data_IF_028957037498
#
_entry.id   IF_028957037498
#
_cell.length_a   1.000
_cell.length_b   1.000
_cell.length_c   1.000
_cell.angle_alpha   90.00
_cell.angle_beta   90.00
_cell.angle_gamma   90.00
#
_symmetry.space_group_name_H-M   'P 1'
#
loop_
_entity.id
_entity.type
_entity.pdbx_description
1 polymer ?
#
# COMPACT_ATOMS: atom_id res chain seq x y z
N UNK A 1 -4.26 24.92 -4.75
CA UNK A 1 -3.50 23.87 -4.00
C UNK A 1 -4.41 22.68 -3.60
N UNK A 2 -4.34 21.47 -4.36
CA UNK A 2 -5.02 20.06 -3.28
C UNK A 2 -4.28 19.89 -2.31
N UNK A 3 -5.02 19.66 -1.34
CA UNK A 3 -4.18 19.41 0.00
C UNK A 3 -3.88 17.70 -0.51
N UNK A 4 -2.43 17.25 -0.62
CA UNK A 4 -2.05 16.08 -1.20
C UNK A 4 -1.92 15.21 0.54
N UNK A 5 -2.47 14.17 0.51
CA UNK A 5 -1.92 13.10 1.83
C UNK A 5 -0.83 13.46 1.74
N UNK A 6 -0.47 13.30 3.48
CA UNK A 6 0.83 13.13 3.97
C UNK A 6 1.22 11.90 3.21
N UNK A 7 0.74 10.94 2.91
CA UNK A 7 1.19 9.56 2.62
C UNK A 7 1.69 9.24 1.20
N UNK A 8 1.41 10.21 0.24
CA UNK A 8 1.59 10.76 -0.97
C UNK A 8 2.88 10.97 -0.68
N UNK A 9 2.66 12.09 0.31
CA UNK A 9 4.46 12.93 -0.14
C UNK A 9 5.45 11.81 0.05
N UNK A 10 5.24 10.69 1.38
CA UNK A 10 6.39 10.24 2.06
C UNK A 10 6.82 8.82 0.66
N UNK A 11 5.78 8.11 0.16
CA UNK A 11 5.64 7.90 -1.10
C UNK A 11 6.49 8.41 -2.51
N UNK A 12 5.85 9.61 -2.67
CA UNK A 12 7.01 10.53 -3.59
C UNK A 12 8.38 10.65 -2.98
N UNK A 13 8.87 10.56 -1.75
CA UNK A 13 10.05 10.67 -1.66
C UNK A 13 10.83 9.71 -1.89
N UNK A 14 10.04 8.39 -1.99
CA UNK A 14 10.89 6.92 -2.62
C UNK A 14 10.82 7.14 -3.85
N UNK A 15 10.10 8.05 -4.79
CA UNK A 15 10.02 7.37 -5.93
C UNK A 15 11.05 8.15 -6.89
N UNK A 16 11.94 7.91 -7.83
CA UNK A 16 12.72 8.24 -8.84
C UNK A 16 12.39 8.86 -10.05
N UNK A 17 12.99 10.03 -10.18
CA UNK A 17 11.97 10.73 -11.58
C UNK A 17 12.35 9.76 -12.83
N UNK A 18 11.42 10.04 -13.59
CA UNK A 18 11.29 9.51 -14.77
C UNK A 18 10.93 8.07 -15.06
N UNK A 19 10.39 7.43 -13.88
CA UNK A 19 10.23 5.98 -13.66
C UNK A 19 9.12 5.69 -14.38
N UNK A 20 8.85 4.15 -14.44
CA UNK A 20 7.68 3.22 -14.89
C UNK A 20 6.39 2.93 -13.28
N UNK A 21 5.49 3.83 -13.01
CA UNK A 21 4.99 3.18 -11.82
C UNK A 21 3.78 2.46 -12.26
N UNK A 22 3.64 1.56 -11.56
CA UNK A 22 2.00 0.78 -11.57
C UNK A 22 2.13 1.13 -10.02
N UNK A 23 0.18 1.68 -9.85
CA UNK A 23 -0.72 1.38 -8.80
C UNK A 23 -1.38 0.55 -8.89
N UNK A 24 -2.07 0.02 -7.94
CA UNK A 24 -3.16 -1.20 -7.64
C UNK A 24 -3.64 -0.91 -6.46
N UNK A 25 -5.16 -0.58 -7.29
CA UNK A 25 -6.20 0.11 -6.39
C UNK A 25 -6.38 1.47 -6.36
N UNK A 26 -5.16 1.97 -7.67
CA UNK A 26 -5.25 3.80 -7.64
C UNK A 26 -6.35 4.54 -7.54
N UNK A 27 -7.61 4.08 -7.54
CA UNK A 27 -8.88 4.64 -6.92
C UNK A 27 -8.89 5.78 -8.29
N UNK A 28 -8.98 7.15 -7.98
CA UNK A 28 -9.04 8.07 -8.91
C UNK A 28 -7.95 8.63 -9.54
N UNK A 29 -6.82 7.87 -9.04
CA UNK A 29 -5.46 8.39 -10.09
C UNK A 29 -4.97 9.23 -8.92
N UNK A 30 -5.26 10.16 -7.70
CA UNK A 30 -4.62 11.27 -7.29
C UNK A 30 -2.82 10.75 -6.83
N UNK A 31 -2.75 9.51 -6.41
CA UNK A 31 -1.34 9.72 -6.17
C UNK A 31 -0.63 9.47 -7.83
N UNK A 32 -0.89 9.05 -8.64
CA UNK A 32 -0.41 9.14 -9.91
C UNK A 32 -0.58 10.16 -10.61
N UNK A 33 -1.23 10.57 -10.46
CA UNK A 33 -1.24 12.15 -10.93
C UNK A 33 -0.28 13.03 -9.82
N UNK A 34 -0.42 12.89 -8.62
CA UNK A 34 0.78 13.80 -8.10
C UNK A 34 2.30 13.47 -8.30
N UNK A 35 2.55 11.87 -8.52
CA UNK A 35 3.61 11.64 -8.95
C UNK A 35 4.17 12.14 -10.65
N UNK A 36 3.24 11.74 -11.24
CA UNK A 36 3.33 12.50 -12.93
C UNK A 36 4.10 14.12 -12.58
N UNK A 37 3.09 14.81 -12.43
CA UNK A 37 3.54 15.96 -11.81
C UNK A 37 4.91 16.57 -11.43
N UNK A 38 4.82 15.69 -10.44
CA UNK A 38 6.41 16.22 -9.62
C UNK A 38 7.35 15.06 -9.99
N UNK A 39 7.73 14.37 -10.78
CA UNK A 39 8.73 13.26 -11.06
C UNK A 39 8.89 13.34 -12.45
N UNK A 40 7.62 13.52 -13.29
CA UNK A 40 7.69 12.95 -14.65
C UNK A 40 7.86 11.59 -15.03
N UNK A 41 6.93 10.85 -14.39
CA UNK A 41 7.17 9.45 -14.13
C UNK A 41 5.78 8.87 -15.04
N UNK A 42 6.02 7.90 -15.93
CA UNK A 42 4.96 7.24 -16.55
C UNK A 42 4.20 6.36 -15.71
N UNK A 43 2.93 6.84 -15.41
CA UNK A 43 1.56 6.29 -14.33
C UNK A 43 0.97 4.73 -14.73
N UNK A 44 0.81 3.97 -14.70
CA UNK A 44 -0.55 3.08 -15.18
C UNK A 44 -1.59 2.32 -13.61
N UNK A 45 -2.33 2.30 -13.78
CA UNK A 45 -3.39 1.84 -12.69
C UNK A 45 -4.04 0.60 -12.73
N UNK A 46 -4.73 0.37 -12.02
CA UNK A 46 -5.60 -1.05 -11.56
C UNK A 46 -6.61 -0.59 -11.06
N UNK A 47 -7.48 -0.75 -11.07
CA UNK A 47 -9.14 0.16 -10.74
C UNK A 47 -10.37 -0.68 -10.50
N UNK A 48 -10.74 -1.65 -9.53
CA UNK A 48 -12.21 -2.16 -9.70
C UNK A 48 -13.51 -1.22 -9.74
N UNK A 49 -13.58 -0.33 -9.41
CA UNK A 49 -14.78 1.24 -9.26
C UNK A 49 -14.62 1.26 -10.53
N UNK A 50 -15.24 1.16 -11.69
CA UNK A 50 -15.60 1.44 -12.74
C UNK A 50 -15.96 3.19 -12.63
N UNK A 51 -16.19 4.07 -11.60
CA UNK A 51 -16.26 5.45 -11.82
C UNK A 51 -15.12 6.27 -10.98
N UNK A 52 -14.45 5.59 -10.44
CA UNK A 52 -12.81 5.46 -10.30
C UNK A 52 -11.68 5.85 -11.42
N UNK A 53 -12.38 4.47 -12.05
CA UNK A 53 -11.39 4.09 -13.35
C UNK A 53 -11.54 5.52 -14.22
N UNK A 54 -13.00 6.12 -13.97
CA UNK A 54 -13.07 7.10 -15.44
C UNK A 54 -12.36 8.55 -14.60
N UNK A 55 -12.60 8.51 -13.70
CA UNK A 55 -12.18 9.91 -12.94
C UNK A 55 -10.22 9.68 -12.77
N UNK A 56 -9.95 8.72 -12.70
CA UNK A 56 -8.57 8.26 -13.09
C UNK A 56 -7.93 8.62 -14.84
N UNK A 57 -8.90 8.09 -15.61
CA UNK A 57 -8.47 8.33 -17.08
C UNK A 57 -8.95 9.82 -17.44
N UNK A 58 -9.94 10.23 -16.76
CA UNK A 58 -10.35 11.95 -16.99
C UNK A 58 -8.62 12.99 -16.39
N UNK A 59 -7.70 12.43 -15.56
CA UNK A 59 -6.34 12.74 -15.19
C UNK A 59 -5.15 12.43 -16.06
N UNK A 60 -5.45 11.94 -17.44
CA UNK A 60 -4.68 11.13 -18.31
C UNK A 60 -3.96 9.89 -18.22
N UNK A 61 -4.43 8.99 -17.09
CA UNK A 61 -3.66 8.11 -16.09
C UNK A 61 -4.48 6.90 -17.13
N UNK A 62 -3.31 6.07 -18.06
CA UNK A 62 -3.82 4.57 -18.33
C UNK A 62 -4.14 3.98 -17.39
N UNK A 63 -5.83 2.89 -16.84
CA UNK A 63 -6.15 2.70 -16.08
C UNK A 63 -6.93 1.22 -16.62
N UNK A 64 -6.52 -0.02 -15.97
CA UNK A 64 -7.03 -1.24 -16.28
C UNK A 64 -7.97 -1.06 -15.26
N UNK A 65 -9.23 -1.53 -15.96
CA UNK A 65 -10.35 -2.39 -14.90
C UNK A 65 -10.66 -3.42 -14.19
N UNK A 66 -9.63 -3.84 -13.24
CA UNK A 66 -9.82 -5.29 -13.21
C UNK A 66 -9.78 -5.50 -11.65
N UNK A 67 -10.03 -6.68 -11.15
CA UNK A 67 -10.53 -6.84 -9.43
C UNK A 67 -8.79 -7.57 -9.58
N UNK A 68 -8.28 -7.32 -8.39
CA UNK A 68 -6.76 -7.49 -8.26
C UNK A 68 -6.74 -9.16 -7.53
N UNK A 69 -8.30 -9.55 -6.98
CA UNK A 69 -8.21 -10.85 -6.90
C UNK A 69 -8.10 -11.95 -8.08
N UNK A 70 -8.18 -11.63 -9.37
CA UNK A 70 -7.90 -12.13 -10.46
C UNK A 70 -6.77 -12.53 -10.97
N UNK A 71 -5.37 -11.74 -10.22
CA UNK A 71 -4.16 -12.40 -10.30
C UNK A 71 -3.53 -12.03 -12.12
N UNK A 72 -4.47 -11.09 -12.62
CA UNK A 72 -4.25 -11.29 -14.08
C UNK A 72 -3.05 -10.54 -14.30
N UNK A 73 -2.41 -9.48 -13.75
CA UNK A 73 -1.19 -8.33 -14.11
C UNK A 73 -0.24 -8.68 -15.12
N UNK A 74 0.26 -10.07 -14.62
CA UNK A 74 0.99 -10.56 -15.54
C UNK A 74 0.73 -11.11 -16.99
N UNK A 75 -0.61 -11.05 -17.09
CA UNK A 75 -0.85 -11.30 -18.45
C UNK A 75 -1.23 -9.58 -19.21
N UNK A 76 -0.96 -8.63 -18.24
CA UNK A 76 -1.07 -7.32 -19.08
C UNK A 76 0.51 -6.78 -19.43
N UNK A 77 1.38 -7.28 -18.29
CA UNK A 77 2.64 -6.84 -18.31
C UNK A 77 3.67 -8.09 -18.25
N UNK A 78 4.85 -7.20 -19.13
CA UNK A 78 5.84 -8.28 -18.69
C UNK A 78 7.10 -8.39 -17.86
N UNK A 79 7.69 -8.93 -17.23
CA UNK A 79 8.60 -9.22 -15.67
C UNK A 79 9.37 -7.86 -16.18
N UNK A 80 10.00 -7.58 -14.92
CA UNK A 80 10.51 -5.66 -14.42
C UNK A 80 10.05 -5.07 -15.85
N UNK A 81 8.97 -4.79 -15.78
CA UNK A 81 7.93 -3.47 -16.50
C UNK A 81 7.93 -2.48 -15.70
N UNK A 82 7.83 -2.38 -14.75
CA UNK A 82 8.06 -1.27 -13.62
C UNK A 82 9.33 -0.67 -12.85
N UNK A 83 10.17 0.33 -12.82
CA UNK A 83 10.52 0.18 -11.70
C UNK A 83 9.85 0.65 -10.18
N UNK A 84 8.70 0.62 -10.49
CA UNK A 84 8.07 0.74 -8.96
C UNK A 84 6.52 -0.11 -9.42
N UNK A 85 6.10 -0.80 -8.51
CA UNK A 85 4.66 -1.00 -8.26
C UNK A 85 4.10 -0.69 -6.88
N UNK A 86 2.85 0.09 -6.43
CA UNK A 86 2.58 0.43 -5.66
C UNK A 86 1.41 -0.10 -5.22
N UNK A 87 0.98 -0.32 -3.85
CA UNK A 87 -0.27 -1.00 -3.30
C UNK A 87 -0.44 -0.04 -1.92
N UNK A 88 -1.27 1.06 -2.28
CA UNK A 88 -1.64 1.77 -1.16
C UNK A 88 -3.24 1.59 -0.83
N UNK A 89 -3.66 1.04 1.07
CA UNK A 89 -4.07 0.41 1.72
C UNK A 89 -5.06 -0.54 1.23
N UNK A 90 -4.64 -1.09 0.04
CA UNK A 90 -5.34 -2.25 -0.19
C UNK A 90 -4.71 -3.61 -0.16
N UNK A 91 -3.71 -3.65 0.94
CA UNK A 91 -3.30 -5.30 1.13
C UNK A 91 -3.99 -6.10 1.74
N UNK A 92 -4.84 -5.14 2.72
CA UNK A 92 -6.07 -6.00 3.71
C UNK A 92 -7.52 -6.20 3.30
N UNK A 93 -6.91 -5.66 1.89
CA UNK A 93 -8.75 -6.50 1.80
C UNK A 93 -8.78 -7.01 0.01
N UNK A 94 -7.41 -7.71 -0.17
CA UNK A 94 -7.27 -9.13 -0.94
C UNK A 94 -7.43 -10.34 -0.57
N UNK A 95 -7.99 -10.87 -1.21
CA UNK A 95 -8.32 -12.63 -0.60
C UNK A 95 -6.63 -13.35 -0.58
N UNK A 96 -5.74 -13.06 -1.47
CA UNK A 96 -4.47 -13.77 -1.21
C UNK A 96 -3.12 -12.53 -1.42
N UNK A 97 -3.26 -11.88 -0.42
CA UNK A 97 -1.95 -11.11 -0.83
C UNK A 97 -0.84 -11.33 -1.13
N UNK A 98 -0.87 -12.60 -0.51
CA UNK A 98 1.05 -13.35 -0.64
C UNK A 98 1.12 -13.97 -1.63
N UNK A 99 -0.05 -14.15 -2.63
CA UNK A 99 -0.07 -14.53 -4.21
C UNK A 99 0.14 -12.68 -4.79
N UNK A 100 -0.49 -12.15 -4.84
CA UNK A 100 -0.23 -10.62 -5.09
C UNK A 100 1.22 -10.04 -5.07
N UNK A 101 1.64 -10.41 -3.69
CA UNK A 101 2.82 -9.60 -3.62
C UNK A 101 3.89 -10.22 -4.77
N UNK A 102 3.85 -12.09 -4.69
CA UNK A 102 4.27 -12.52 -6.19
C UNK A 102 4.21 -11.93 -7.53
N UNK A 103 2.99 -11.83 -7.77
CA UNK A 103 2.45 -10.73 -9.14
C UNK A 103 3.20 -9.59 -9.23
N UNK A 104 3.33 -8.85 -7.90
CA UNK A 104 3.68 -7.18 -7.90
C UNK A 104 5.38 -7.21 -8.00
N UNK A 105 6.00 -8.40 -7.12
CA UNK A 105 7.27 -8.38 -8.26
C UNK A 105 7.95 -9.24 -8.98
N UNK A 106 6.87 -9.49 -9.68
CA UNK A 106 7.30 -10.27 -11.13
C UNK A 106 7.27 -9.21 -12.17
N UNK A 107 6.29 -7.96 -12.12
CA UNK A 107 6.45 -6.86 -13.15
C UNK A 107 6.73 -5.81 -12.62
N UNK A 108 7.43 -5.71 -11.41
CA UNK A 108 8.05 -4.81 -10.75
C UNK A 108 9.42 -4.91 -10.18
N UNK A 109 10.89 -3.78 -10.28
CA UNK A 109 11.61 -3.95 -9.58
C UNK A 109 11.92 -4.16 -8.11
N UNK A 110 11.13 -2.80 -7.80
CA UNK A 110 10.52 -2.68 -6.18
C UNK A 110 8.95 -2.53 -5.88
N UNK A 111 8.58 -3.16 -4.80
CA UNK A 111 7.60 -2.55 -4.37
C UNK A 111 7.04 -1.59 -3.63
N UNK A 112 6.18 -0.81 -3.35
CA UNK A 112 5.80 0.09 -2.18
C UNK A 112 4.46 -0.34 -1.66
N UNK A 113 4.15 -0.88 -0.34
CA UNK A 113 3.17 -1.18 0.16
C UNK A 113 2.88 -0.76 1.50
N UNK A 114 1.43 -0.10 1.28
CA UNK A 114 1.17 0.42 3.10
C UNK A 114 -0.28 -0.22 3.44
N UNK A 115 -0.20 -0.47 4.69
CA UNK A 115 -1.27 -0.83 5.43
C UNK A 115 -1.50 -0.47 6.85
N UNK A 116 -2.61 -0.49 7.19
CA UNK A 116 -2.87 -0.48 8.75
C UNK A 116 -2.08 -1.51 9.34
N UNK A 117 -1.75 -1.00 11.16
CA UNK A 117 -1.45 -1.63 11.69
C UNK A 117 -2.19 -2.20 12.95
N UNK A 118 -2.34 -3.47 12.92
CA UNK A 118 -3.32 -4.06 13.54
C UNK A 118 -2.77 -4.41 14.65
N UNK A 119 -1.30 -3.96 14.79
CA UNK A 119 -0.52 -4.90 16.25
C UNK A 119 -0.57 -3.10 16.74
N UNK A 120 -0.79 -2.12 16.71
CA UNK A 120 -0.90 -0.93 17.74
C UNK A 120 -1.58 -0.94 18.74
N UNK A 121 -0.63 -0.13 19.81
CA UNK A 121 -0.92 -0.61 21.15
C UNK A 121 -2.50 -0.21 21.58
N UNK A 122 -3.41 1.11 21.03
CA UNK A 122 -4.67 1.21 21.66
C UNK A 122 -5.79 -0.31 20.78
N UNK A 123 -4.96 -0.96 19.61
CA UNK A 123 -5.89 -2.08 19.10
C UNK A 123 -6.01 -3.35 20.23
N UNK A 124 -4.10 -3.46 20.73
CA UNK A 124 -4.30 -4.60 21.48
C UNK A 124 -4.76 -4.48 22.93
N UNK A 125 -5.01 -2.92 23.53
CA UNK A 125 -5.50 -2.85 24.82
C UNK A 125 -6.91 -2.21 24.80
N UNK A 126 -7.93 -2.23 23.49
CA UNK A 126 -9.02 -2.39 23.32
C UNK A 126 -9.77 -3.41 23.50
N UNK A 127 -9.02 -4.85 22.59
CA UNK A 127 -9.28 -6.05 22.58
C UNK A 127 -9.16 -6.55 24.12
N UNK A 128 -8.20 -6.35 24.70
CA UNK A 128 -7.96 -6.77 26.11
C UNK A 128 -8.94 -6.29 27.14
N UNK A 129 -8.99 -4.95 27.09
CA UNK A 129 -10.08 -4.64 28.06
C UNK A 129 -11.25 -4.68 28.24
N UNK A 130 -11.88 -4.53 26.70
CA UNK A 130 -12.95 -4.36 26.06
C UNK A 130 -13.50 -5.93 25.35
N UNK A 131 -12.68 -7.02 25.46
CA UNK A 131 -13.35 -8.74 24.99
C UNK A 131 -14.11 -8.18 23.41
N UNK A 132 -13.82 -6.79 22.37
CA UNK A 132 -13.90 -6.37 21.23
C UNK A 132 -12.94 -6.16 20.35
N UNK A 133 -13.66 -5.82 18.82
CA UNK A 133 -12.91 -5.84 17.70
C UNK A 133 -12.46 -4.53 17.77
N UNK A 134 -11.04 -4.01 17.99
CA UNK A 134 -10.62 -2.44 18.07
C UNK A 134 -11.68 -1.74 16.92
N UNK A 135 -11.72 -0.54 17.10
CA UNK A 135 -12.70 0.33 16.13
C UNK A 135 -11.71 1.74 16.80
N UNK A 136 -11.03 2.25 15.80
CA UNK A 136 -9.68 3.01 15.86
C UNK A 136 -9.78 4.06 14.34
N UNK A 137 -8.94 5.28 14.36
CA UNK A 137 -8.78 6.16 13.06
C UNK A 137 -8.49 5.38 12.15
N UNK A 138 -7.58 4.73 12.01
CA UNK A 138 -7.19 3.59 10.93
C UNK A 138 -7.82 2.38 10.74
N UNK A 139 -8.77 1.76 11.54
CA UNK A 139 -9.65 0.49 11.75
C UNK A 139 -11.07 1.27 12.08
N UNK A 140 -11.76 2.27 11.21
CA UNK A 140 -13.10 3.16 11.59
C UNK A 140 -14.40 1.90 11.13
N UNK A 141 -13.86 0.58 10.79
CA UNK A 141 -15.42 0.08 10.38
C UNK A 141 -15.51 -1.56 11.92
N UNK A 142 -16.77 -1.92 11.72
CA UNK A 142 -17.16 -2.55 12.68
C UNK A 142 -17.02 -3.81 11.99
N UNK A 143 -16.78 -4.72 12.72
CA UNK A 143 -16.14 -6.01 12.47
C UNK A 143 -17.14 -7.04 11.35
N UNK A 144 -18.25 -6.58 11.54
CA UNK A 144 -19.34 -6.69 10.38
C UNK A 144 -19.06 -6.12 9.34
N UNK A 145 -19.10 -4.89 8.76
CA UNK A 145 -18.87 -4.38 7.84
C UNK A 145 -17.82 -3.65 7.08
N UNK A 146 -16.93 -3.95 7.48
CA UNK A 146 -14.90 -3.62 7.06
C UNK A 146 -14.89 -4.32 6.03
N UNK A 147 -14.53 -3.60 5.22
CA UNK A 147 -13.98 -4.51 3.73
C UNK A 147 -12.61 -5.00 4.00
N UNK A 148 -11.87 -4.86 5.22
CA UNK A 148 -10.54 -5.26 5.56
C UNK A 148 -11.11 -6.79 5.63
N UNK A 149 -10.18 -7.85 5.18
CA UNK A 149 -10.38 -9.55 4.58
C UNK A 149 -9.00 -9.72 5.83
N UNK A 150 -8.08 -9.37 5.83
CA UNK A 150 -6.94 -9.67 6.95
C UNK A 150 -6.59 -8.67 7.70
N UNK A 151 -5.98 -8.89 8.50
CA UNK A 151 -5.38 -8.32 9.93
C UNK A 151 -3.70 -8.36 10.06
N UNK A 152 -3.09 -7.48 9.38
CA UNK A 152 -1.98 -7.71 9.42
C UNK A 152 -0.98 -6.62 10.92
N UNK A 153 0.02 -6.99 10.81
CA UNK A 153 0.63 -6.07 11.89
C UNK A 153 2.20 -6.30 10.88
N UNK A 154 3.34 -5.18 11.65
CA UNK A 154 4.71 -4.78 11.04
C UNK A 154 5.54 -6.82 11.35
N UNK A 155 5.24 -7.36 12.22
CA UNK A 155 6.08 -8.36 12.54
C UNK A 155 5.56 -9.72 10.82
N UNK A 156 4.23 -9.56 11.14
CA UNK A 156 3.49 -10.34 10.39
C UNK A 156 3.84 -10.08 8.77
N UNK A 157 4.11 -8.92 8.06
CA UNK A 157 4.66 -8.68 6.98
C UNK A 157 6.12 -8.45 7.04
N UNK A 158 7.12 -8.34 7.98
CA UNK A 158 8.29 -8.86 7.49
C UNK A 158 8.62 -10.15 7.88
N UNK A 159 7.65 -11.23 8.64
CA UNK A 159 7.75 -12.37 8.43
C UNK A 159 7.47 -13.09 7.33
N UNK A 160 6.31 -12.53 6.20
CA UNK A 160 6.13 -13.08 4.99
C UNK A 160 7.12 -12.53 4.08
N UNK A 161 8.30 -11.05 4.25
CA UNK A 161 8.92 -11.06 3.35
C UNK A 161 9.87 -11.68 3.19
N UNK A 162 10.70 -12.39 4.70
CA UNK A 162 11.45 -13.43 5.30
C UNK A 162 11.21 -14.81 4.03
N UNK A 163 10.01 -15.21 4.62
CA UNK A 163 9.18 -16.63 3.82
C UNK A 163 9.60 -16.17 2.33
N UNK A 164 9.62 -15.15 1.96
CA UNK A 164 9.20 -14.90 0.46
C UNK A 164 10.89 -14.77 -0.36
N UNK A 165 11.94 -14.47 0.77
CA UNK A 165 13.21 -13.99 0.54
C UNK A 165 13.47 -12.56 -0.02
N UNK A 166 12.36 -11.53 0.04
CA UNK A 166 12.75 -10.40 -0.23
C UNK A 166 13.29 -9.83 0.79
N UNK A 167 14.03 -8.48 0.62
CA UNK A 167 14.53 -7.40 1.11
C UNK A 167 13.76 -6.23 1.33
N UNK A 168 13.47 -5.90 2.26
CA UNK A 168 13.60 -4.51 2.97
C UNK A 168 14.03 -3.51 2.98
N UNK A 169 13.98 -2.82 1.92
CA UNK A 169 14.96 -1.62 1.23
C UNK A 169 14.74 -0.31 2.24
N UNK A 170 13.66 -0.02 2.49
CA UNK A 170 12.86 0.67 3.84
C UNK A 170 11.87 0.76 3.98
N UNK A 171 11.55 1.27 5.24
CA UNK A 171 10.48 1.38 6.25
C UNK A 171 10.49 2.86 6.81
N UNK A 172 8.78 3.59 6.63
CA UNK A 172 8.34 4.01 7.36
C UNK A 172 7.34 3.46 8.18
N UNK A 173 7.58 4.20 9.34
CA UNK A 173 6.13 4.25 10.59
C UNK A 173 5.31 5.50 10.93
N UNK A 174 4.02 5.19 10.64
CA UNK A 174 3.53 7.13 10.97
C UNK A 174 2.01 6.62 11.45
N UNK A 175 1.72 7.97 12.32
CA UNK A 175 0.45 7.58 12.88
C UNK A 175 -0.56 8.22 12.00
N UNK A 176 -2.12 8.11 12.59
CA UNK A 176 -3.09 8.51 11.68
C UNK A 176 -2.90 10.05 10.66
N UNK A 177 -2.12 10.74 11.32
CA UNK A 177 -1.86 12.17 10.64
C UNK A 177 -0.66 11.76 9.62
N UNK A 178 -0.05 11.07 9.24
CA UNK A 178 1.36 10.44 8.54
C UNK A 178 2.31 11.13 9.05
N UNK A 179 2.27 11.50 10.39
CA UNK A 179 3.89 12.16 11.13
C UNK A 179 4.85 10.84 11.93
N UNK A 180 5.91 10.50 11.61
CA UNK A 180 7.07 10.17 12.30
C UNK A 180 7.63 10.87 13.71
N UNK A 181 7.91 9.85 14.74
CA UNK A 181 7.96 10.38 15.81
C UNK A 181 9.34 8.94 16.52
N UNK A 182 10.43 10.01 16.97
CA UNK A 182 11.52 8.80 17.45
C UNK A 182 10.87 7.46 18.19
N UNK A 183 10.04 7.45 18.77
CA UNK A 183 9.31 6.68 19.90
C UNK A 183 9.10 5.30 19.14
N UNK A 184 8.32 5.77 17.52
CA UNK A 184 7.73 4.95 16.43
C UNK A 184 8.80 3.98 15.69
N UNK A 185 9.84 4.44 15.57
CA UNK A 185 11.32 4.57 14.98
C UNK A 185 11.88 2.89 15.69
N UNK A 186 11.88 3.23 17.63
CA UNK A 186 12.15 1.98 18.14
C UNK A 186 11.23 1.68 18.52
N UNK A 187 9.81 1.27 18.54
CA UNK A 187 8.97 0.42 18.57
C UNK A 187 7.81 0.12 17.71
N UNK A 188 8.10 -0.01 16.06
CA UNK A 188 7.00 0.51 15.28
C UNK A 188 6.15 -0.13 15.32
N UNK A 189 6.21 -1.85 15.93
CA UNK A 189 4.49 -2.61 15.74
C UNK A 189 3.74 -2.56 17.12
N UNK A 190 4.48 -1.55 18.24
CA UNK A 190 3.48 -1.17 19.20
C UNK A 190 2.62 0.42 18.81
N UNK A 191 3.78 1.25 18.44
CA UNK A 191 3.17 2.71 18.04
C UNK A 191 3.20 3.27 17.02
N UNK A 192 3.51 2.80 16.04
CA UNK A 192 3.08 2.72 14.14
C UNK A 192 1.77 2.70 14.38
N UNK A 193 1.01 3.64 13.51
CA UNK A 193 -0.56 3.28 12.96
C UNK A 193 -0.69 2.66 11.60
N UNK A 194 0.23 3.25 10.67
CA UNK A 194 0.64 2.87 9.43
C UNK A 194 1.69 2.35 9.12
N UNK A 195 1.43 1.42 8.29
CA UNK A 195 3.47 1.12 7.94
C UNK A 195 3.27 1.59 6.59
N UNK A 196 4.58 1.84 6.20
CA UNK A 196 5.15 1.93 4.69
C UNK A 196 6.28 0.77 4.67
N UNK A 197 6.19 0.28 3.11
CA UNK A 197 7.23 -0.73 3.34
C UNK A 197 7.87 -0.50 1.60
N UNK A 198 9.21 -0.21 1.52
CA UNK A 198 9.43 -0.29 -0.04
C UNK A 198 10.89 -2.15 -0.27
N UNK A 199 10.12 -2.56 -0.22
CA UNK A 199 10.67 -4.04 -0.25
C UNK A 199 11.13 -4.65 -1.88
N UNK A 200 11.96 -5.23 -1.96
CA UNK A 200 12.41 -5.92 -3.76
C UNK A 200 12.53 -7.56 -3.53
N UNK A 201 12.96 -7.93 -4.54
CA UNK A 201 13.45 -9.62 -4.10
C UNK A 201 15.26 -9.23 -4.20
N UNK A 202 15.37 -10.53 -3.29
CA UNK A 202 17.11 -10.45 -2.90
C UNK A 202 17.55 -11.28 -3.96
N UNK A 203 18.90 -10.32 -4.29
CA UNK A 203 19.49 -11.06 -5.44
C UNK A 203 21.11 -12.24 -4.89
#
# INVERSE_FOLDING_TARGET
MSNISPEFKLISDWITPNSRVLDLGCGDGQLLSHLMDRHDISGYGFELDPQKTIQAMQKNINVIHSDLNNHDICDYFDEDSFDYVIMTQALQVVSRPDELLDDMLAVGKQCIITFPNFGHWRNRLQLLMKGRMPETETLPYHWYDTPNIHMCTFNDFEDLCEEKGLEVVARTVVNSEHRSSIGMSIAPNLLGEVALYKVQKKY
#
